data_IF_114980285820
#
_entry.id   IF_114980285820
#
_cell.length_a   1.000
_cell.length_b   1.000
_cell.length_c   1.000
_cell.angle_alpha   90.00
_cell.angle_beta   90.00
_cell.angle_gamma   90.00
#
_symmetry.space_group_name_H-M   'P 1'
#
loop_
_entity.id
_entity.type
_entity.pdbx_description
1 polymer ?
#
# COMPACT_ATOMS: atom_id res chain seq x y z
N UNK A 1 33.27 -14.15 -2.56
CA UNK A 1 33.01 -12.97 -1.85
C UNK A 1 32.29 -12.74 -3.33
N UNK A 2 31.16 -12.20 -3.65
CA UNK A 2 30.68 -12.05 -4.55
C UNK A 2 30.34 -10.50 -4.24
N UNK A 3 31.02 -9.57 -4.61
CA UNK A 3 30.62 -8.22 -5.25
C UNK A 3 29.04 -7.79 -5.29
N UNK A 4 28.56 -7.49 -4.85
CA UNK A 4 27.49 -7.16 -4.73
C UNK A 4 26.99 -5.29 -5.57
N UNK A 5 26.86 -5.29 -6.72
CA UNK A 5 27.22 -3.93 -6.93
C UNK A 5 26.53 -2.95 -6.46
N UNK A 6 26.63 -1.65 -5.79
CA UNK A 6 26.10 -0.36 -5.20
C UNK A 6 24.27 -0.11 -5.74
N UNK A 7 24.49 -0.75 -7.18
CA UNK A 7 22.83 -0.61 -7.33
C UNK A 7 22.00 -1.74 -6.63
N UNK A 8 22.51 -3.03 -6.21
CA UNK A 8 21.95 -4.17 -5.94
C UNK A 8 21.72 -3.79 -4.23
N UNK A 9 22.61 -3.01 -4.00
CA UNK A 9 22.44 -2.55 -2.58
C UNK A 9 21.04 -1.36 -2.11
N UNK A 10 21.22 -0.04 -2.86
CA UNK A 10 19.43 0.10 -2.85
C UNK A 10 18.94 -0.68 -3.25
N UNK A 11 17.53 -0.84 -3.58
CA UNK A 11 16.44 -1.58 -3.79
C UNK A 11 16.28 -3.56 -3.02
N UNK A 12 17.37 -3.62 -2.00
CA UNK A 12 17.38 -4.99 -1.03
C UNK A 12 17.37 -4.44 -0.26
N UNK A 13 17.06 -5.06 0.93
CA UNK A 13 16.58 -4.63 2.18
C UNK A 13 18.37 -5.13 3.31
N UNK A 14 19.08 -4.69 3.90
CA UNK A 14 19.87 -4.44 4.78
C UNK A 14 19.04 -4.42 6.15
N UNK A 15 19.18 -5.85 6.79
CA UNK A 15 19.36 -5.96 8.36
C UNK A 15 19.47 -4.54 8.85
N UNK A 16 21.29 -4.08 8.86
CA UNK A 16 21.38 -3.12 9.47
C UNK A 16 21.06 -1.72 9.45
N UNK A 17 19.64 -1.45 8.32
CA UNK A 17 19.25 0.02 8.21
C UNK A 17 18.10 -0.09 8.47
N UNK A 18 17.79 -1.20 8.21
CA UNK A 18 16.06 -1.81 9.04
C UNK A 18 15.64 -0.76 10.58
N UNK A 19 14.89 -0.05 10.64
CA UNK A 19 14.63 0.45 11.52
C UNK A 19 12.92 1.19 10.81
N UNK A 20 11.87 0.65 12.22
CA UNK A 20 10.79 1.48 12.80
C UNK A 20 11.12 3.18 12.65
N UNK A 21 11.89 3.19 12.97
CA UNK A 21 11.63 5.19 13.56
C UNK A 21 12.72 5.80 12.82
N UNK A 22 12.04 6.05 11.19
CA UNK A 22 12.71 7.18 10.55
C UNK A 22 11.58 8.53 10.20
N UNK A 23 12.37 9.38 9.81
CA UNK A 23 11.76 10.74 9.37
C UNK A 23 10.57 10.54 8.61
N UNK A 24 10.22 9.76 7.80
CA UNK A 24 9.34 9.09 6.91
C UNK A 24 7.80 8.49 7.56
N UNK A 25 8.60 7.24 8.12
CA UNK A 25 7.52 6.77 9.13
C UNK A 25 7.05 8.03 10.21
N UNK A 26 8.03 9.04 10.21
CA UNK A 26 7.40 9.75 11.32
C UNK A 26 5.85 10.56 10.56
N UNK A 27 6.47 11.13 9.30
CA UNK A 27 4.88 11.83 8.56
C UNK A 27 4.28 10.66 8.50
N UNK A 28 4.49 9.35 7.91
CA UNK A 28 3.35 8.44 8.12
C UNK A 28 2.61 8.29 8.59
N UNK A 29 3.05 8.61 10.51
CA UNK A 29 2.01 8.52 11.67
C UNK A 29 1.26 9.92 11.82
N UNK A 30 1.97 11.02 11.75
CA UNK A 30 1.06 12.11 11.44
C UNK A 30 0.39 12.49 10.70
N UNK A 31 0.19 12.26 9.09
CA UNK A 31 -0.74 12.03 8.08
C UNK A 31 -1.64 11.41 8.55
N UNK A 32 -2.20 10.02 8.92
CA UNK A 32 -2.57 9.16 9.45
C UNK A 32 -3.47 9.25 10.49
N UNK A 33 -2.96 9.94 11.35
CA UNK A 33 -3.51 10.29 12.59
C UNK A 33 -4.44 11.83 12.30
N UNK A 34 -4.11 12.44 11.49
CA UNK A 34 -4.40 13.78 11.04
C UNK A 34 -5.56 13.39 10.38
N UNK A 35 -5.32 12.61 8.77
CA UNK A 35 -6.39 12.01 7.98
C UNK A 35 -7.73 11.50 8.80
N UNK A 36 -6.95 10.77 9.23
CA UNK A 36 -8.20 9.63 10.10
C UNK A 36 -8.87 10.75 11.24
N UNK A 37 -8.53 11.28 11.41
CA UNK A 37 -9.22 12.15 12.53
C UNK A 37 -10.33 13.40 11.51
N UNK A 38 -9.94 13.67 10.63
CA UNK A 38 -10.87 14.66 9.39
C UNK A 38 -12.02 13.93 8.86
N UNK A 39 -11.58 12.33 8.84
CA UNK A 39 -12.93 11.23 8.40
C UNK A 39 -13.70 11.31 9.56
N UNK A 40 -12.99 10.93 10.71
CA UNK A 40 -14.18 10.86 11.71
C UNK A 40 -15.12 12.03 12.13
N UNK A 41 -14.44 13.25 11.88
CA UNK A 41 -15.33 14.90 11.86
C UNK A 41 -16.32 14.30 11.12
N UNK A 42 -15.72 14.36 9.69
CA UNK A 42 -17.07 14.48 8.63
C UNK A 42 -18.13 13.44 8.56
N UNK A 43 -17.69 11.95 8.95
CA UNK A 43 -19.11 11.20 9.30
C UNK A 43 -19.77 11.88 10.72
N UNK A 44 -19.22 12.04 11.65
CA UNK A 44 -19.77 12.81 13.00
C UNK A 44 -20.92 13.85 12.48
N UNK A 45 -20.14 14.87 11.53
CA UNK A 45 -20.66 16.23 11.33
C UNK A 45 -21.79 15.90 10.39
N UNK A 46 -21.87 14.72 9.50
CA UNK A 46 -22.61 14.79 8.05
C UNK A 46 -22.24 14.99 7.31
N UNK A 47 -20.99 16.10 6.80
CA UNK A 47 -20.11 16.78 6.48
C UNK A 47 -19.30 16.06 4.99
N UNK A 48 -19.55 16.33 3.83
CA UNK A 48 -18.74 15.30 2.73
C UNK A 48 -17.38 16.25 3.37
N UNK A 49 -17.22 17.45 2.87
CA UNK A 49 -15.89 18.64 2.64
C UNK A 49 -14.54 17.66 3.78
N UNK A 50 -15.03 17.54 4.92
CA UNK A 50 -14.00 16.86 6.14
C UNK A 50 -13.48 15.76 5.42
N UNK A 51 -14.17 15.07 4.89
CA UNK A 51 -14.19 13.71 4.25
C UNK A 51 -13.06 14.39 3.28
N UNK A 52 -13.47 15.04 2.10
CA UNK A 52 -12.32 14.94 1.23
C UNK A 52 -10.86 16.03 1.94
N UNK A 53 -11.31 17.03 2.50
CA UNK A 53 -9.63 17.11 3.62
C UNK A 53 -9.18 16.37 3.68
N UNK A 54 -9.32 15.26 4.56
CA UNK A 54 -8.88 13.97 5.13
C UNK A 54 -8.31 12.83 4.24
N UNK A 55 -9.10 12.82 2.97
CA UNK A 55 -8.36 12.38 1.93
C UNK A 55 -7.02 13.54 1.29
N UNK A 56 -7.47 14.90 1.29
CA UNK A 56 -6.41 15.28 0.80
C UNK A 56 -5.11 15.22 1.57
N UNK A 57 -5.70 15.40 2.65
CA UNK A 57 -4.41 14.81 3.90
C UNK A 57 -3.52 13.64 3.70
N UNK A 58 -4.35 12.79 3.63
CA UNK A 58 -3.58 11.65 3.34
C UNK A 58 -2.58 11.36 2.09
N UNK A 59 -3.34 11.61 1.06
CA UNK A 59 -2.52 11.73 -0.78
C UNK A 59 -0.96 12.40 -0.59
N UNK A 60 -1.12 13.92 0.44
CA UNK A 60 -0.36 14.63 0.73
C UNK A 60 0.81 14.04 1.34
N UNK A 61 0.71 13.64 2.87
CA UNK A 61 1.59 12.95 3.26
C UNK A 61 2.07 11.65 2.97
N UNK A 62 1.29 11.10 1.56
CA UNK A 62 1.68 9.54 1.40
C UNK A 62 2.82 10.39 0.43
N UNK A 63 2.75 11.30 -0.35
CA UNK A 63 3.79 11.53 -1.06
C UNK A 63 4.76 12.33 -0.78
N UNK A 64 4.83 12.87 0.89
CA UNK A 64 5.84 13.24 1.51
C UNK A 64 6.45 12.29 2.08
N UNK A 65 6.35 11.07 2.53
CA UNK A 65 6.88 10.36 3.37
C UNK A 65 7.51 9.52 2.22
N UNK A 66 7.25 9.09 1.12
CA UNK A 66 7.62 8.69 -0.11
C UNK A 66 8.99 8.89 -0.81
N UNK A 67 9.21 10.16 -0.35
CA UNK A 67 9.83 11.32 -0.72
C UNK A 67 10.77 11.60 0.03
N UNK A 68 10.70 11.69 1.32
CA UNK A 68 11.41 11.58 2.49
C UNK A 68 12.33 10.59 1.99
N UNK A 69 11.36 9.34 2.26
CA UNK A 69 12.41 7.91 2.27
C UNK A 69 13.25 7.48 1.51
N UNK A 70 13.32 8.22 -0.22
CA UNK A 70 13.83 8.33 -1.08
C UNK A 70 14.99 9.61 -1.12
N UNK A 71 14.88 10.89 -0.34
CA UNK A 71 15.87 11.37 -0.49
C UNK A 71 16.69 11.44 0.43
N UNK A 72 16.45 11.00 1.80
CA UNK A 72 17.20 10.90 2.79
C UNK A 72 17.81 9.10 2.86
N UNK A 73 17.26 8.35 1.79
CA UNK A 73 17.48 6.44 1.48
C UNK A 73 17.41 5.94 3.39
N UNK A 74 16.44 6.68 3.27
CA UNK A 74 15.89 6.04 4.86
C UNK A 74 14.37 4.95 4.66
N UNK A 75 14.59 4.30 3.57
CA UNK A 75 13.85 3.39 2.94
C UNK A 75 13.99 1.71 3.64
N UNK A 76 13.11 1.18 4.64
CA UNK A 76 12.71 0.79 5.38
C UNK A 76 11.51 -0.52 5.01
N UNK A 77 11.68 -1.69 4.99
CA UNK A 77 10.98 -2.52 5.03
C UNK A 77 9.74 -2.63 6.14
N UNK A 78 9.93 -2.65 7.20
CA UNK A 78 9.52 -1.99 8.39
C UNK A 78 8.00 -0.68 8.06
N UNK A 79 8.97 0.03 7.82
CA UNK A 79 8.50 1.49 6.63
C UNK A 79 7.17 1.25 5.75
N UNK A 80 8.18 0.32 4.88
CA UNK A 80 6.97 -0.19 3.48
C UNK A 80 5.93 -0.37 4.41
N UNK A 81 6.19 -1.65 5.22
CA UNK A 81 4.36 -2.35 5.62
C UNK A 81 3.60 -1.57 6.75
N UNK A 82 4.19 -0.34 7.40
CA UNK A 82 3.58 0.29 8.26
C UNK A 82 2.97 1.36 7.34
N UNK A 83 3.47 2.30 6.25
CA UNK A 83 2.67 2.90 5.18
C UNK A 83 1.86 2.39 4.69
N UNK A 84 2.11 0.67 4.30
CA UNK A 84 0.79 -0.20 3.44
C UNK A 84 -0.72 -0.32 4.72
N UNK A 85 -0.39 0.04 5.89
CA UNK A 85 -1.34 -0.19 6.48
C UNK A 85 -1.85 0.82 7.54
N UNK A 86 -1.12 2.23 7.02
CA UNK A 86 -1.96 3.41 7.54
C UNK A 86 -2.75 4.00 6.11
N UNK A 87 -1.81 3.47 4.94
CA UNK A 87 -2.97 4.40 4.16
C UNK A 87 -4.41 3.52 3.61
N UNK A 88 -3.95 1.87 4.17
CA UNK A 88 -5.41 1.39 4.58
C UNK A 88 -6.39 1.89 5.50
N UNK A 89 -5.82 2.75 6.53
CA UNK A 89 -6.74 3.00 7.74
C UNK A 89 -7.12 4.35 6.84
N UNK A 90 -6.57 5.11 6.40
CA UNK A 90 -7.01 5.97 5.93
C UNK A 90 -8.05 6.14 4.76
N UNK A 91 -7.93 5.55 3.56
CA UNK A 91 -8.65 4.94 3.02
C UNK A 91 -9.72 4.64 3.37
N UNK A 92 -9.98 3.02 4.26
CA UNK A 92 -11.12 2.87 4.86
C UNK A 92 -11.64 4.70 5.44
N UNK A 93 -11.45 4.95 6.30
CA UNK A 93 -11.82 6.14 7.21
C UNK A 93 -12.70 6.86 6.14
N UNK A 94 -12.01 7.29 5.01
CA UNK A 94 -12.81 7.93 4.02
C UNK A 94 -13.89 7.22 3.10
N UNK A 95 -13.76 6.24 2.92
CA UNK A 95 -15.16 5.45 1.62
C UNK A 95 -16.04 5.17 2.55
N UNK A 96 -15.49 4.93 3.85
CA UNK A 96 -16.63 4.16 5.08
C UNK A 96 -17.28 5.37 5.07
N UNK A 97 -16.67 6.42 5.67
CA UNK A 97 -17.59 7.89 5.43
C UNK A 97 -18.18 8.06 5.06
N UNK A 98 -18.11 8.07 3.18
CA UNK A 98 -18.33 8.20 1.75
C UNK A 98 -19.76 7.48 1.65
N UNK A 99 -19.83 6.49 2.13
CA UNK A 99 -20.87 5.10 1.95
C UNK A 99 -21.58 5.31 3.33
N UNK A 100 -21.27 6.20 4.41
CA UNK A 100 -22.19 6.90 5.29
C UNK A 100 -23.07 7.63 5.42
N UNK A 101 -22.45 8.85 4.46
CA UNK A 101 -23.33 10.09 3.75
C UNK A 101 -24.04 9.51 2.74
N UNK A 102 -23.41 8.55 1.69
CA UNK A 102 -23.95 8.31 0.52
C UNK A 102 -24.32 7.12 0.63
N UNK A 103 -25.09 6.90 0.88
CA UNK A 103 -26.00 5.07 0.55
C UNK A 103 -25.78 4.02 -0.19
N UNK A 104 -26.04 5.11 -1.49
CA UNK A 104 -26.00 4.55 -2.76
C UNK A 104 -24.86 4.40 -2.85
N UNK A 105 -23.79 4.43 -2.50
CA UNK A 105 -22.41 4.19 -2.72
C UNK A 105 -21.39 3.49 -2.14
N UNK A 106 -22.45 2.75 -0.80
CA UNK A 106 -22.30 1.16 -0.34
C UNK A 106 -21.67 -0.32 -1.17
N UNK A 107 -22.63 -0.06 -1.89
CA UNK A 107 -22.16 -1.02 -2.66
C UNK A 107 -20.74 -1.23 -3.94
N UNK A 108 -20.22 -0.26 -4.53
CA UNK A 108 -19.39 0.38 -5.16
C UNK A 108 -17.79 0.46 -3.64
N UNK A 109 -18.08 0.73 -2.71
CA UNK A 109 -17.21 0.99 -1.22
C UNK A 109 -16.70 -0.36 -1.30
N UNK A 110 -17.76 -1.24 -0.46
CA UNK A 110 -17.65 -2.77 -0.31
C UNK A 110 -16.86 -3.31 -1.29
N UNK A 111 -16.91 -3.13 -2.41
CA UNK A 111 -16.20 -3.94 -3.42
C UNK A 111 -14.76 -3.75 -3.55
N UNK A 112 -14.80 -1.99 -3.42
CA UNK A 112 -13.34 -1.85 -3.24
C UNK A 112 -12.22 -1.98 -2.36
N UNK A 113 -13.05 -1.82 -1.03
CA UNK A 113 -12.49 -2.06 -0.09
C UNK A 113 -11.94 -3.50 0.39
N UNK A 114 -12.74 -4.39 -0.26
CA UNK A 114 -12.63 -5.98 0.11
C UNK A 114 -11.03 -6.20 -1.23
N UNK A 115 -11.03 -5.99 -2.09
CA UNK A 115 -10.10 -5.96 -3.23
C UNK A 115 -9.06 -4.80 -2.68
N UNK A 116 -8.92 -3.64 -2.35
CA UNK A 116 -8.10 -3.03 -1.10
C UNK A 116 -6.80 -3.41 -0.15
N UNK A 117 -8.24 -3.60 0.84
CA UNK A 117 -7.94 -4.28 2.10
C UNK A 117 -7.30 -5.97 2.28
N UNK A 118 -7.72 -6.81 0.70
CA UNK A 118 -7.78 -7.87 1.51
C UNK A 118 -7.02 -8.41 -0.26
N UNK A 119 -6.92 -8.47 -1.48
CA UNK A 119 -6.29 -8.93 -2.54
C UNK A 119 -4.90 -7.75 -2.73
N UNK A 120 -5.60 -6.72 -3.14
CA UNK A 120 -3.93 -5.87 -3.11
C UNK A 120 -3.15 -5.86 -2.07
N UNK A 121 -3.64 -5.62 -0.50
CA UNK A 121 -2.95 -5.80 0.68
C UNK A 121 -2.62 -7.25 0.14
N UNK A 122 -2.51 -8.32 0.38
CA UNK A 122 -1.96 -9.52 0.65
C UNK A 122 -0.96 -9.41 -0.96
N UNK A 123 -1.12 -8.84 -2.02
CA UNK A 123 -0.41 -8.91 -3.45
C UNK A 123 0.59 -7.79 -3.01
N UNK A 124 1.00 -6.87 -1.96
CA UNK A 124 1.50 -5.70 -1.83
C UNK A 124 2.48 -6.33 -0.50
N UNK A 125 2.14 -7.29 0.39
CA UNK A 125 2.95 -7.67 1.45
C UNK A 125 3.57 -8.57 0.86
N UNK A 126 3.34 -9.39 -0.48
CA UNK A 126 3.96 -10.01 -0.81
C UNK A 126 5.78 -10.16 -1.19
N UNK A 127 5.74 -8.70 -1.53
CA UNK A 127 7.38 -8.25 -1.54
C UNK A 127 8.51 -9.14 -0.71
N UNK A 128 7.98 -9.48 0.69
CA UNK A 128 8.47 -9.41 1.97
C UNK A 128 9.18 -10.98 1.80
N UNK A 129 8.61 -11.57 0.98
CA UNK A 129 9.22 -13.14 0.68
C UNK A 129 10.81 -12.67 -0.60
N UNK A 130 10.71 -11.91 -0.89
CA UNK A 130 12.17 -11.71 -1.69
C UNK A 130 12.90 -10.55 -0.78
N UNK A 131 14.15 -10.32 -1.77
CA UNK A 131 15.27 -9.72 -0.97
C UNK A 131 14.98 -8.51 -1.19
N UNK A 132 13.94 -7.64 -1.50
CA UNK A 132 14.02 -6.48 -1.78
C UNK A 132 13.18 -5.68 -0.39
N UNK A 133 13.29 -4.11 -1.07
CA UNK A 133 12.71 -3.46 0.15
C UNK A 133 11.40 -3.29 0.51
N UNK A 134 10.66 -2.32 -1.01
CA UNK A 134 9.65 -2.48 -0.89
C UNK A 134 8.86 -3.05 -2.51
N UNK A 135 7.38 -2.97 -2.44
CA UNK A 135 7.01 -3.14 -4.00
C UNK A 135 7.44 -2.13 -5.20
N UNK A 136 7.68 -1.08 -4.66
CA UNK A 136 8.26 0.05 -5.83
C UNK A 136 9.69 -1.01 -6.49
N UNK A 137 10.59 -1.83 -5.82
CA UNK A 137 11.30 -2.90 -6.28
C UNK A 137 11.11 -4.14 -6.73
N UNK A 138 9.73 -4.04 -7.14
CA UNK A 138 8.89 -5.57 -7.42
C UNK A 138 9.52 -5.85 -9.02
N UNK A 139 9.98 -5.04 -9.90
CA UNK A 139 10.67 -5.21 -11.08
C UNK A 139 11.82 -6.11 -11.29
N UNK A 140 12.55 -6.31 -10.04
CA UNK A 140 13.57 -6.90 -10.20
C UNK A 140 13.24 -8.79 -9.84
N UNK A 141 11.59 -9.01 -9.63
CA UNK A 141 10.94 -10.15 -8.86
C UNK A 141 10.10 -10.40 -10.29
N UNK A 142 9.59 -9.74 -10.65
CA UNK A 142 8.67 -9.76 -12.11
C UNK A 142 8.58 -8.16 -12.19
N UNK A 143 8.74 -8.19 -13.54
CA UNK A 143 8.19 -6.89 -14.31
C UNK A 143 7.11 -6.89 -14.50
N UNK A 144 6.39 -7.79 -14.96
CA UNK A 144 5.01 -7.95 -15.24
C UNK A 144 4.13 -7.44 -13.87
N UNK A 145 4.56 -7.57 -13.45
CA UNK A 145 3.55 -7.85 -11.89
C UNK A 145 3.35 -6.25 -11.18
N UNK A 146 4.84 -5.73 -11.11
CA UNK A 146 5.24 -4.32 -11.15
C UNK A 146 4.69 -3.14 -12.19
N UNK A 147 4.79 -3.97 -13.63
CA UNK A 147 3.81 -2.53 -14.21
C UNK A 147 2.43 -2.30 -14.11
N UNK A 148 1.90 -3.47 -14.02
CA UNK A 148 0.31 -3.55 -13.28
C UNK A 148 -0.09 -2.91 -12.27
N UNK A 149 0.61 -3.08 -10.91
CA UNK A 149 0.73 -2.86 -10.07
C UNK A 149 1.64 -1.35 -9.11
N UNK A 150 2.09 -1.41 -9.49
CA UNK A 150 3.41 -0.29 -8.77
C UNK A 150 4.42 0.31 -9.63
N UNK A 151 4.06 0.29 -10.76
CA UNK A 151 4.52 1.30 -11.61
C UNK A 151 3.86 3.01 -11.57
N UNK A 152 4.46 3.71 -11.63
CA UNK A 152 4.21 5.33 -11.10
C UNK A 152 2.67 5.35 -11.69
N UNK A 153 2.68 5.12 -13.33
CA UNK A 153 1.35 5.36 -13.67
C UNK A 153 0.21 4.53 -13.19
N UNK A 154 0.24 3.19 -13.06
CA UNK A 154 -0.41 1.92 -12.12
C UNK A 154 -0.74 2.28 -10.52
N UNK A 155 -0.02 3.29 -9.88
CA UNK A 155 -0.24 3.80 -8.70
C UNK A 155 -1.42 4.91 -8.84
N UNK A 156 -1.12 5.74 -9.64
CA UNK A 156 -1.61 7.03 -10.05
C UNK A 156 -3.62 6.19 -10.15
N UNK A 157 -3.26 5.72 -10.74
CA UNK A 157 -4.54 5.23 -11.26
C UNK A 157 -5.28 4.16 -10.58
N UNK A 158 -4.66 3.04 -9.65
CA UNK A 158 -5.26 2.45 -8.35
C UNK A 158 -5.46 3.13 -7.33
N UNK A 159 -4.83 4.60 -6.89
CA UNK A 159 -4.96 4.87 -5.93
C UNK A 159 -6.24 6.16 -6.32
N UNK A 160 -5.68 7.20 -7.23
CA UNK A 160 -6.70 7.78 -7.30
C UNK A 160 -8.09 8.19 -8.18
N UNK A 161 -8.14 6.89 -9.23
CA UNK A 161 -9.22 7.11 -10.03
C UNK A 161 -10.47 6.50 -9.84
N UNK A 162 -10.37 5.45 -8.42
CA UNK A 162 -11.74 5.37 -7.96
C UNK A 162 -12.58 6.74 -7.11
N UNK A 163 -11.92 7.08 -5.88
CA UNK A 163 -12.18 8.44 -5.37
C UNK A 163 -12.44 9.21 -6.07
N UNK A 164 -11.27 9.84 -7.06
CA UNK A 164 -11.85 11.37 -7.91
C UNK A 164 -13.10 10.97 -8.96
N UNK A 165 -12.96 9.80 -9.86
CA UNK A 165 -14.70 9.85 -10.49
C UNK A 165 -15.32 9.79 -9.69
N UNK A 166 -15.90 9.13 -8.52
CA UNK A 166 -16.94 9.53 -7.18
C UNK A 166 -17.45 10.46 -7.00
N UNK A 167 -15.88 11.49 -6.42
CA UNK A 167 -16.12 12.45 -5.91
C UNK A 167 -16.43 13.47 -7.04
N UNK A 168 -16.65 13.49 -8.54
CA UNK A 168 -16.15 13.84 -9.31
C UNK A 168 -18.42 13.81 -10.35
N UNK A 169 -18.32 12.63 -10.33
CA UNK A 169 -19.66 12.51 -10.94
C UNK A 169 -20.74 12.02 -10.24
N UNK A 170 -20.23 11.33 -8.28
CA UNK A 170 -21.12 10.72 -7.95
C UNK A 170 -22.47 9.77 -8.48
N UNK A 171 -21.77 9.11 -9.53
CA UNK A 171 -22.20 7.70 -10.50
C UNK A 171 -21.80 6.69 -9.55
N UNK A 172 -22.81 5.88 -9.05
CA UNK A 172 -22.51 4.50 -8.09
C UNK A 172 -22.20 3.40 -8.80
N UNK A 173 -22.94 3.25 -10.32
CA UNK A 173 -22.76 2.21 -10.81
C UNK A 173 -21.56 2.47 -11.67
N UNK A 174 -20.94 3.79 -12.08
CA UNK A 174 -19.19 4.22 -12.58
C UNK A 174 -18.50 3.81 -11.19
N UNK A 175 -18.67 3.81 -10.73
CA UNK A 175 -17.65 3.49 -9.19
C UNK A 175 -18.16 1.95 -9.61
N UNK A 176 -18.80 1.36 -9.46
CA UNK A 176 -18.87 0.02 -9.50
C UNK A 176 -18.11 -0.56 -10.51
N UNK A 177 -18.31 -0.60 -11.61
CA UNK A 177 -17.28 -0.98 -12.53
C UNK A 177 -16.17 -0.85 -12.19
N UNK A 178 -15.33 0.68 -12.28
CA UNK A 178 -14.20 0.79 -11.92
C UNK A 178 -14.04 -0.32 -10.70
N UNK A 179 -14.86 -0.65 -9.59
CA UNK A 179 -14.25 -1.22 -8.45
C UNK A 179 -14.17 -2.95 -8.70
N UNK A 180 -15.17 -3.51 -9.89
CA UNK A 180 -14.69 -4.64 -10.03
C UNK A 180 -13.46 -5.11 -10.95
N UNK A 181 -13.40 -3.76 -11.68
CA UNK A 181 -11.98 -3.94 -13.33
C UNK A 181 -10.68 -4.21 -12.20
N UNK A 182 -10.56 -3.07 -11.32
CA UNK A 182 -9.98 -3.38 -9.96
C UNK A 182 -9.41 -4.70 -9.38
N UNK A 183 -10.72 -4.97 -8.89
CA UNK A 183 -10.66 -6.41 -8.09
C UNK A 183 -10.34 -7.37 -8.93
N UNK A 184 -10.63 -7.68 -10.47
CA UNK A 184 -10.45 -8.45 -11.64
C UNK A 184 -8.70 -8.47 -12.01
N UNK A 185 -8.45 -6.93 -11.98
CA UNK A 185 -6.75 -6.47 -12.02
C UNK A 185 -6.12 -7.36 -11.12
N UNK A 186 -6.57 -7.38 -10.19
CA UNK A 186 -5.23 -7.74 -8.58
C UNK A 186 -5.73 -9.10 -8.69
N UNK A 187 -7.04 -10.08 -8.93
CA UNK A 187 -7.06 -11.43 -9.22
C UNK A 187 -6.29 -12.43 -10.00
N UNK A 188 -6.07 -11.22 -11.35
CA UNK A 188 -4.94 -11.82 -11.93
C UNK A 188 -3.56 -11.45 -11.73
N UNK A 189 -3.56 -10.60 -11.04
CA UNK A 189 -2.34 -10.18 -10.74
C UNK A 189 -1.91 -11.23 -9.33
N UNK A 190 -2.64 -11.43 -8.67
CA UNK A 190 -2.60 -12.03 -7.76
C UNK A 190 -2.42 -13.94 -8.16
N UNK A 191 -2.84 -14.53 -9.17
CA UNK A 191 -3.04 -15.55 -10.02
C UNK A 191 -1.24 -15.57 -10.68
N UNK A 192 -0.95 -14.66 -11.01
CA UNK A 192 0.53 -14.38 -11.52
C UNK A 192 1.77 -14.71 -10.45
N UNK A 193 1.56 -14.13 -9.42
CA UNK A 193 1.99 -14.26 -7.90
C UNK A 193 1.86 -15.64 -7.34
N UNK A 194 0.69 -16.51 -7.96
CA UNK A 194 0.82 -18.06 -7.07
C UNK A 194 1.51 -18.52 -8.38
N UNK A 195 1.17 -18.43 -9.61
CA UNK A 195 2.44 -19.01 -10.57
C UNK A 195 3.69 -18.56 -10.49
N UNK A 196 3.90 -17.95 -9.96
CA UNK A 196 5.46 -17.72 -10.15
C UNK A 196 6.36 -18.31 -8.80
N UNK A 197 4.97 -18.56 -7.73
CA UNK A 197 5.48 -19.21 -6.39
C UNK A 197 6.44 -18.27 -5.59
N UNK A 198 6.16 -18.70 -4.31
CA UNK A 198 6.33 -17.64 -2.75
C UNK A 198 8.02 -18.44 -2.52
N UNK A 199 9.34 -18.00 -2.58
CA UNK A 199 10.18 -18.62 -1.78
C UNK A 199 10.34 -18.87 -0.62
N UNK A 200 10.44 -20.03 -0.31
CA UNK A 200 10.37 -20.53 1.44
C UNK A 200 11.88 -20.24 1.74
N UNK A 201 11.88 -19.80 3.23
CA UNK A 201 12.99 -19.69 4.23
C UNK A 201 13.88 -20.71 4.37
N UNK A 202 14.70 -20.95 3.92
CA UNK A 202 16.53 -21.88 3.76
C UNK A 202 16.19 -21.94 5.49
N UNK A 203 15.64 -23.61 6.11
CA UNK A 203 15.64 -23.72 7.15
C UNK A 203 17.22 -23.70 7.86
N UNK A 204 17.59 -23.05 8.89
CA UNK A 204 18.95 -22.84 9.39
C UNK A 204 18.83 -24.29 9.87
N UNK A 205 20.35 -25.13 9.25
CA UNK A 205 20.39 -25.79 9.73
C UNK A 205 21.28 -26.29 11.36
N UNK A 206 20.05 -27.38 11.96
CA UNK A 206 19.78 -27.61 13.44
C UNK A 206 21.48 -27.39 13.82
N UNK A 207 21.81 -26.81 14.90
CA UNK A 207 22.70 -26.73 15.67
C UNK A 207 23.03 -28.55 15.89
N UNK A 208 24.60 -28.59 15.63
CA UNK A 208 24.83 -29.91 16.02
C UNK A 208 24.94 -30.30 17.34
N UNK A 209 24.70 -31.53 17.85
CA UNK A 209 24.55 -31.82 18.76
C UNK A 209 25.58 -31.65 19.99
N UNK A 210 25.99 -30.69 20.81
CA UNK A 210 27.10 -30.39 21.27
C UNK A 210 27.61 -28.84 21.06
N UNK A 211 26.41 -28.12 20.70
CA UNK A 211 27.54 -26.99 20.43
C UNK A 211 26.77 -25.71 21.27
N UNK A 212 27.06 -25.08 22.07
CA UNK A 212 26.62 -24.38 23.47
C UNK A 212 25.94 -23.17 22.17
N UNK A 213 24.56 -23.13 22.28
CA UNK A 213 23.45 -21.41 22.23
C UNK A 213 24.60 -20.07 22.17
#
# INVERSE_FOLDING_TARGET
>A
MLVVSSATRATHADPAAERLWTGATVITAVRTVASFALCLVGAWQGELWWLVAGLGVYWVGDMADGAWARVFDCETRIGAVVDMLCDRLNCAAFYLGLAWLQHDMILPVAIYLLEFMVVDFYLSLAFLAWPIRSPNYFYEVDERIYRWNWSKPAKAVNSSLFAVLLLVTGWWWLGLVIALGLLALKSVSFKWLLDLGMPMPERAPAPSPGQPA
#
